data_IF_838867550660
#
_entry.id   IF_838867550660
#
_cell.length_a   1.000
_cell.length_b   1.000
_cell.length_c   1.000
_cell.angle_alpha   90.00
_cell.angle_beta   90.00
_cell.angle_gamma   90.00
#
_symmetry.space_group_name_H-M   'P 1'
#
loop_
_entity.id
_entity.type
_entity.pdbx_description
1 polymer ?
#
# COMPACT_ATOMS: atom_id res chain seq x y z
N UNK A 1 -28.94 -2.57 26.85
CA UNK A 1 -28.72 -4.68 27.27
C UNK A 1 -29.03 -5.44 26.38
N UNK A 2 -30.54 -5.62 25.36
CA UNK A 2 -30.94 -6.07 23.95
C UNK A 2 -29.16 -6.44 23.58
N UNK A 3 -28.82 -5.29 22.68
CA UNK A 3 -27.77 -5.88 21.79
C UNK A 3 -26.63 -6.61 22.72
N UNK A 4 -25.64 -6.11 23.91
CA UNK A 4 -24.74 -6.83 24.64
C UNK A 4 -25.52 -8.24 24.97
N UNK A 5 -26.74 -8.50 25.01
CA UNK A 5 -27.13 -10.27 25.46
C UNK A 5 -26.97 -10.66 24.14
N UNK A 6 -27.19 -10.14 22.89
CA UNK A 6 -27.38 -11.17 21.64
C UNK A 6 -25.77 -11.13 21.25
N UNK A 7 -25.12 -10.35 21.40
CA UNK A 7 -23.90 -10.28 21.02
C UNK A 7 -22.43 -10.81 22.17
N UNK A 8 -22.68 -11.23 23.38
CA UNK A 8 -21.37 -11.54 24.58
C UNK A 8 -21.08 -12.09 24.31
N UNK A 9 -21.69 -13.64 23.67
CA UNK A 9 -21.14 -14.63 23.29
C UNK A 9 -19.86 -14.85 22.30
N UNK A 10 -20.38 -13.83 20.99
CA UNK A 10 -19.14 -13.28 20.02
C UNK A 10 -17.89 -13.16 20.11
N UNK A 11 -16.87 -14.00 20.17
CA UNK A 11 -15.15 -13.81 20.10
C UNK A 11 -14.95 -14.19 19.15
N UNK A 12 -12.95 -13.79 19.06
CA UNK A 12 -12.63 -14.14 18.04
C UNK A 12 -11.64 -15.31 18.40
N UNK A 13 -11.54 -16.49 17.61
CA UNK A 13 -10.92 -17.46 17.81
C UNK A 13 -9.14 -17.33 16.99
N UNK A 14 -8.25 -18.40 17.66
CA UNK A 14 -6.84 -18.31 17.57
C UNK A 14 -6.89 -18.33 15.55
N UNK A 15 -7.63 -19.53 14.67
CA UNK A 15 -8.00 -19.03 13.72
C UNK A 15 -8.07 -18.18 12.70
N UNK A 16 -8.22 -17.14 13.74
CA UNK A 16 -8.85 -15.61 13.37
C UNK A 16 -10.19 -15.46 12.62
N UNK A 17 -10.83 -16.34 12.92
CA UNK A 17 -12.82 -16.45 12.58
C UNK A 17 -13.22 -15.46 13.79
N UNK A 18 -14.69 -15.80 13.52
CA UNK A 18 -15.41 -14.79 14.60
C UNK A 18 -16.72 -15.31 15.07
N UNK A 19 -16.65 -16.52 16.03
CA UNK A 19 -17.77 -17.38 16.29
C UNK A 19 -18.33 -17.24 17.42
N UNK A 20 -19.60 -18.13 17.96
CA UNK A 20 -20.26 -17.58 18.86
C UNK A 20 -20.01 -18.91 20.13
N UNK A 21 -20.39 -18.85 20.95
CA UNK A 21 -20.23 -19.59 21.80
C UNK A 21 -20.76 -21.23 21.83
N UNK A 22 -21.79 -21.19 20.81
CA UNK A 22 -21.95 -23.24 19.94
C UNK A 22 -20.74 -23.61 18.72
N UNK A 23 -20.33 -22.70 18.55
CA UNK A 23 -18.89 -22.60 17.62
C UNK A 23 -20.04 -22.71 16.09
N UNK A 24 -20.43 -21.90 15.91
CA UNK A 24 -20.96 -21.62 14.94
C UNK A 24 -20.27 -20.06 14.09
N UNK A 25 -20.14 -20.29 13.05
CA UNK A 25 -19.31 -19.44 11.79
C UNK A 25 -19.69 -18.22 11.95
N UNK A 26 -19.29 -17.48 12.53
CA UNK A 26 -20.07 -16.12 12.15
C UNK A 26 -19.89 -14.86 10.88
N UNK A 27 -18.17 -14.55 11.05
CA UNK A 27 -17.64 -14.08 10.02
C UNK A 27 -15.90 -14.68 9.92
N UNK A 28 -15.56 -15.05 8.38
CA UNK A 28 -14.18 -15.81 8.27
C UNK A 28 -13.34 -14.45 8.80
N UNK A 29 -13.54 -13.72 8.73
CA UNK A 29 -12.46 -12.23 9.24
C UNK A 29 -13.07 -10.96 10.03
N UNK A 30 -12.95 -10.88 11.27
CA UNK A 30 -13.40 -10.04 11.99
C UNK A 30 -12.98 -9.00 11.09
N UNK A 31 -14.32 -7.76 10.81
CA UNK A 31 -14.35 -6.77 9.90
C UNK A 31 -13.96 -7.40 8.62
N UNK A 32 -14.14 -8.54 8.01
CA UNK A 32 -13.92 -8.24 7.05
C UNK A 32 -11.84 -8.92 6.50
N UNK A 33 -11.31 -7.65 7.09
CA UNK A 33 -10.08 -7.53 7.40
C UNK A 33 -9.16 -8.15 7.92
N UNK A 34 -9.67 -8.41 9.02
CA UNK A 34 -8.74 -9.04 10.54
C UNK A 34 -8.22 -8.16 11.28
N UNK A 35 -8.27 -6.70 11.26
CA UNK A 35 -7.73 -5.80 11.57
C UNK A 35 -8.24 -5.24 12.78
N UNK A 36 -7.81 -4.47 13.87
CA UNK A 36 -8.26 -4.09 15.63
C UNK A 36 -9.08 -2.32 14.84
N UNK A 37 -10.10 -2.44 15.37
CA UNK A 37 -10.63 -0.97 14.81
C UNK A 37 -10.09 0.07 15.76
N UNK A 38 -9.01 0.16 17.16
CA UNK A 38 -8.07 0.90 17.68
C UNK A 38 -7.44 1.21 16.74
N UNK A 39 -6.68 0.33 15.63
CA UNK A 39 -5.69 1.18 15.21
C UNK A 39 -5.63 1.41 13.56
N UNK A 40 -7.07 1.35 13.54
CA UNK A 40 -7.20 1.76 11.98
C UNK A 40 -7.34 3.77 12.01
N UNK A 41 -6.77 4.06 11.27
CA UNK A 41 -7.29 5.76 10.94
C UNK A 41 -8.11 6.17 9.47
N UNK A 42 -8.14 7.66 9.49
CA UNK A 42 -8.63 8.11 8.16
C UNK A 42 -7.82 8.05 7.38
N UNK A 43 -7.74 7.77 6.06
CA UNK A 43 -7.11 7.87 5.27
C UNK A 43 -7.83 8.12 3.84
N UNK A 44 -6.79 8.77 2.89
CA UNK A 44 -7.42 9.11 1.32
C UNK A 44 -6.40 8.48 0.69
N UNK A 45 -7.81 7.75 -0.11
CA UNK A 45 -7.02 6.96 -1.71
C UNK A 45 -7.06 7.94 -2.68
N UNK A 46 -5.24 8.08 -2.91
CA UNK A 46 -5.16 8.97 -3.93
C UNK A 46 -5.52 8.90 -5.60
N UNK A 47 -5.77 7.52 -5.77
CA UNK A 47 -6.32 6.96 -7.43
C UNK A 47 -7.66 7.58 -7.84
N UNK A 48 -8.58 7.13 -6.41
CA UNK A 48 -9.74 7.80 -6.77
C UNK A 48 -10.68 8.56 -7.73
N UNK A 49 -10.04 10.18 -6.78
CA UNK A 49 -10.92 11.42 -7.38
C UNK A 49 -10.36 12.22 -8.50
N UNK A 50 -8.46 11.73 -9.07
CA UNK A 50 -8.44 12.74 -10.13
C UNK A 50 -9.19 12.14 -11.22
N UNK A 51 -9.17 13.13 -12.33
CA UNK A 51 -9.78 12.81 -13.58
C UNK A 51 -8.81 11.96 -14.23
N UNK A 52 -8.90 11.03 -15.27
CA UNK A 52 -7.88 10.27 -16.60
C UNK A 52 -6.22 10.93 -16.61
N UNK A 53 -6.73 12.41 -17.19
CA UNK A 53 -5.31 13.16 -17.63
C UNK A 53 -4.09 13.93 -16.34
N UNK A 54 -5.11 14.00 -15.08
CA UNK A 54 -4.78 14.13 -13.56
C UNK A 54 -4.02 12.84 -13.00
N UNK A 55 -4.58 11.73 -13.41
CA UNK A 55 -4.17 10.61 -12.96
C UNK A 55 -3.10 10.27 -13.28
N UNK A 56 -2.86 9.88 -14.92
CA UNK A 56 -1.49 9.57 -15.59
C UNK A 56 -0.67 10.98 -14.97
N UNK A 57 -0.69 12.13 -15.16
CA UNK A 57 -0.09 12.86 -15.00
C UNK A 57 0.97 12.83 -13.53
N UNK A 58 0.40 12.26 -12.72
CA UNK A 58 0.31 12.23 -10.79
C UNK A 58 1.13 10.61 -10.47
N UNK A 59 0.84 9.68 -11.61
CA UNK A 59 1.45 8.14 -11.89
C UNK A 59 1.94 7.73 -12.34
N UNK A 60 1.62 7.75 -13.54
CA UNK A 60 2.60 7.45 -14.87
C UNK A 60 4.01 8.33 -14.73
N UNK A 61 5.19 7.23 -14.46
CA UNK A 61 6.98 7.62 -14.72
C UNK A 61 7.06 7.74 -16.11
N UNK A 62 7.58 8.86 -16.52
CA UNK A 62 7.85 9.06 -18.26
C UNK A 62 9.81 8.99 -17.87
N UNK A 63 10.52 8.27 -18.30
CA UNK A 63 11.65 8.23 -18.36
C UNK A 63 12.14 8.88 -19.92
N UNK A 64 11.05 9.21 -20.69
CA UNK A 64 11.90 9.90 -22.17
C UNK A 64 12.27 11.45 -21.79
N UNK A 65 12.23 12.01 -20.74
CA UNK A 65 12.71 13.53 -20.06
C UNK A 65 13.71 13.49 -19.30
N UNK A 66 15.04 13.18 -20.09
CA UNK A 66 16.74 12.98 -19.57
C UNK A 66 16.42 14.51 -18.74
N UNK A 67 16.00 15.79 -19.15
CA UNK A 67 16.32 16.74 -18.53
C UNK A 67 15.64 16.80 -16.55
N UNK A 68 14.69 15.90 -16.29
CA UNK A 68 13.63 16.27 -15.49
C UNK A 68 14.53 14.77 -14.69
N UNK A 69 14.69 13.61 -15.19
CA UNK A 69 15.90 12.31 -14.40
C UNK A 69 16.41 13.54 -13.91
N UNK A 70 17.68 14.04 -14.43
CA UNK A 70 18.63 14.18 -13.67
C UNK A 70 18.43 15.57 -12.46
N UNK A 71 17.71 16.12 -12.57
CA UNK A 71 17.01 16.74 -11.11
C UNK A 71 16.41 15.78 -10.21
N UNK A 72 16.13 14.53 -10.37
CA UNK A 72 15.56 13.69 -9.52
C UNK A 72 16.33 12.76 -8.98
N UNK A 73 17.30 12.16 -10.08
CA UNK A 73 18.03 10.99 -10.17
C UNK A 73 20.00 11.21 -9.74
N UNK A 74 20.70 10.94 -9.23
CA UNK A 74 21.89 11.03 -9.97
C UNK A 74 22.20 10.42 -10.97
N UNK A 75 23.41 10.71 -11.44
CA UNK A 75 23.72 10.61 -12.84
C UNK A 75 24.20 9.13 -12.98
N UNK A 76 24.50 8.46 -12.19
CA UNK A 76 24.79 6.94 -12.35
C UNK A 76 22.99 6.49 -12.74
N UNK A 77 21.98 6.34 -11.79
CA UNK A 77 20.67 5.60 -11.88
C UNK A 77 20.24 6.37 -13.28
N UNK A 78 20.29 7.77 -13.88
CA UNK A 78 20.00 8.32 -14.86
C UNK A 78 20.47 7.59 -16.23
N UNK A 79 21.80 7.00 -15.73
CA UNK A 79 22.28 6.16 -17.29
C UNK A 79 21.61 4.61 -17.12
N UNK A 80 21.80 3.92 -16.07
CA UNK A 80 21.29 2.51 -15.93
C UNK A 80 19.15 2.96 -16.56
N UNK A 81 18.85 3.87 -15.72
CA UNK A 81 17.53 4.02 -16.59
C UNK A 81 17.28 3.98 -17.80
N UNK A 82 17.72 4.95 -18.25
CA UNK A 82 18.17 4.65 -20.49
C UNK A 82 18.91 3.83 -20.63
N UNK A 83 19.54 2.73 -19.92
CA UNK A 83 20.09 1.81 -20.61
C UNK A 83 19.47 0.83 -20.56
N UNK A 84 18.37 0.60 -19.87
CA UNK A 84 17.78 -0.81 -19.35
C UNK A 84 16.34 -1.25 -19.78
N UNK A 85 15.86 -1.30 -20.60
CA UNK A 85 14.60 -1.74 -21.62
C UNK A 85 14.20 -2.53 -20.25
N UNK A 86 14.52 -3.25 -19.62
CA UNK A 86 13.99 -4.19 -18.20
C UNK A 86 12.80 -3.12 -17.46
N UNK A 87 13.68 -2.07 -17.07
CA UNK A 87 13.38 -1.37 -16.07
C UNK A 87 11.63 -0.26 -16.73
N UNK A 88 12.33 -0.25 -17.78
CA UNK A 88 11.16 -0.05 -18.72
C UNK A 88 9.67 -0.53 -18.96
N UNK A 89 10.20 -1.64 -19.04
CA UNK A 89 9.17 -3.09 -18.82
C UNK A 89 8.14 -3.36 -17.41
N UNK A 90 9.16 -2.91 -16.61
CA UNK A 90 8.32 -3.24 -14.91
C UNK A 90 7.83 -1.52 -14.79
N UNK A 91 8.09 -0.67 -15.30
CA UNK A 91 7.12 0.80 -15.14
C UNK A 91 6.14 0.64 -15.64
N UNK A 92 5.88 0.23 -17.02
CA UNK A 92 4.86 -0.20 -17.79
C UNK A 92 3.32 -1.21 -16.72
N UNK A 93 4.41 -2.49 -16.53
CA UNK A 93 3.46 -3.12 -15.49
C UNK A 93 2.99 -2.25 -14.04
N UNK A 94 4.13 -1.57 -13.52
CA UNK A 94 3.50 -0.61 -12.31
C UNK A 94 2.13 -0.10 -12.77
N UNK A 95 2.24 1.18 -14.00
CA UNK A 95 1.14 1.77 -14.50
C UNK A 95 -0.02 0.72 -14.97
N UNK A 96 0.45 -0.09 -15.62
CA UNK A 96 -1.28 -0.95 -15.81
C UNK A 96 -1.42 -1.18 -14.53
N UNK A 97 -0.80 -2.37 -13.16
CA UNK A 97 -1.98 -2.17 -12.09
C UNK A 97 -2.34 -0.94 -11.77
N UNK A 98 -1.85 0.10 -11.80
CA UNK A 98 -2.73 1.51 -10.84
C UNK A 98 -3.86 1.31 -11.41
N UNK A 99 -4.00 1.10 -12.75
CA UNK A 99 -5.34 1.31 -14.02
C UNK A 99 -6.24 -0.04 -13.57
N UNK A 100 -5.40 -0.88 -12.88
CA UNK A 100 -6.53 -2.19 -12.67
C UNK A 100 -7.40 -1.60 -11.37
N UNK A 101 -6.24 -1.15 -10.52
CA UNK A 101 -6.94 -0.91 -9.04
C UNK A 101 -7.65 0.17 -9.35
N UNK A 102 -7.61 1.07 -9.88
CA UNK A 102 -8.16 2.14 -9.87
C UNK A 102 -9.78 2.11 -10.62
N UNK A 103 -9.92 1.22 -11.58
CA UNK A 103 -11.29 0.42 -11.70
C UNK A 103 -12.20 -0.32 -10.83
N UNK A 104 -10.88 -1.34 -9.98
CA UNK A 104 -11.57 -2.22 -9.15
C UNK A 104 -12.22 -1.10 -8.15
N UNK A 105 -11.35 0.08 -8.06
CA UNK A 105 -11.69 1.08 -6.58
C UNK A 105 -12.83 2.20 -6.60
N UNK A 106 -13.10 2.07 -8.22
CA UNK A 106 -14.54 2.44 -8.70
C UNK A 106 -15.56 2.08 -8.58
N UNK A 107 -15.25 0.56 -8.77
CA UNK A 107 -16.85 -0.80 -8.77
C UNK A 107 -16.87 -0.87 -6.95
N UNK A 108 -15.98 -0.59 -6.35
CA UNK A 108 -16.37 -0.55 -5.20
C UNK A 108 -16.95 0.94 -4.21
N UNK A 109 -16.19 1.70 -4.59
CA UNK A 109 -16.84 2.96 -4.32
C UNK A 109 -17.31 3.71 -5.39
N UNK A 110 -18.67 3.30 -5.79
CA UNK A 110 -19.51 3.86 -6.68
C UNK A 110 -19.41 5.65 -6.65
N UNK A 111 -19.65 5.55 -5.31
CA UNK A 111 -20.00 7.62 -5.12
C UNK A 111 -18.62 8.65 -5.02
N UNK A 112 -17.49 8.04 -5.32
CA UNK A 112 -16.18 8.32 -5.56
C UNK A 112 -15.66 9.26 -4.33
N UNK A 113 -16.49 8.28 -3.00
CA UNK A 113 -15.72 9.28 -1.92
C UNK A 113 -14.27 8.43 -1.32
N UNK A 114 -13.25 9.29 -1.44
CA UNK A 114 -11.81 8.71 -0.91
C UNK A 114 -11.34 8.98 -0.05
N UNK A 115 -11.90 8.98 0.97
CA UNK A 115 -11.86 9.21 2.59
C UNK A 115 -12.10 7.26 3.26
N UNK A 116 -11.47 6.61 3.85
CA UNK A 116 -11.51 5.46 3.82
C UNK A 116 -10.64 5.14 5.30
N UNK A 117 -10.87 4.00 6.10
CA UNK A 117 -10.42 3.65 7.22
C UNK A 117 -9.83 2.53 7.30
N UNK A 118 -8.42 2.78 7.21
CA UNK A 118 -7.09 1.68 6.78
C UNK A 118 -5.97 1.97 8.08
N UNK A 119 -5.19 0.98 8.56
CA UNK A 119 -4.16 0.89 9.34
C UNK A 119 -3.49 1.59 8.93
N UNK A 120 -1.89 1.87 9.25
CA UNK A 120 -0.56 2.50 9.13
C UNK A 120 -0.62 3.68 8.49
N UNK A 121 -1.08 4.89 8.82
CA UNK A 121 -1.02 6.12 8.19
C UNK A 121 -0.05 6.39 7.39
N UNK A 122 -0.08 6.17 6.02
CA UNK A 122 0.89 6.42 5.25
C UNK A 122 1.84 7.53 4.70
N UNK A 123 1.03 8.34 4.53
CA UNK A 123 1.12 10.05 4.86
C UNK A 123 2.04 10.57 5.90
N UNK A 124 1.72 10.20 7.09
CA UNK A 124 2.43 10.44 8.38
C UNK A 124 4.14 9.50 8.45
N UNK A 125 4.14 8.03 7.98
CA UNK A 125 4.72 7.17 8.00
C UNK A 125 6.18 7.71 7.05
N UNK A 126 5.59 8.31 6.05
CA UNK A 126 6.78 8.93 5.30
C UNK A 126 7.28 10.09 5.62
N UNK A 127 6.19 11.15 6.34
CA UNK A 127 6.42 12.49 6.85
C UNK A 127 7.90 12.06 7.90
N UNK A 128 7.46 11.09 8.89
CA UNK A 128 8.71 10.61 9.86
C UNK A 128 9.94 10.01 8.81
N UNK A 129 10.06 9.14 7.87
CA UNK A 129 10.84 9.15 7.46
C UNK A 129 12.29 10.47 7.28
N UNK A 130 11.18 11.37 6.00
CA UNK A 130 12.13 12.41 5.60
C UNK A 130 12.32 13.16 6.98
N UNK A 131 11.99 13.35 7.98
CA UNK A 131 12.43 13.99 9.30
C UNK A 131 13.41 13.29 9.54
N UNK A 132 13.78 11.60 9.78
CA UNK A 132 14.58 10.82 10.23
C UNK A 132 15.39 10.93 9.87
N UNK A 133 15.72 10.79 8.41
CA UNK A 133 16.71 10.66 7.42
C UNK A 133 17.38 12.44 6.96
N UNK A 134 16.76 13.40 7.64
CA UNK A 134 17.29 14.85 6.83
C UNK A 134 16.94 14.96 5.91
N UNK A 135 15.80 14.45 5.20
CA UNK A 135 15.93 14.81 3.45
C UNK A 135 15.51 15.61 3.22
N UNK A 136 16.05 15.79 2.02
CA UNK A 136 16.05 17.46 1.21
C UNK A 136 15.48 17.15 0.23
N UNK A 137 14.04 17.74 -0.40
CA UNK A 137 13.49 18.02 -1.39
C UNK A 137 13.79 18.50 -2.15
N UNK A 138 15.53 19.28 -2.79
CA UNK A 138 15.56 19.90 -3.32
C UNK A 138 16.90 18.71 -4.28
N UNK A 139 17.31 18.49 -3.50
CA UNK A 139 18.55 17.23 -3.72
C UNK A 139 17.91 16.12 -4.86
N UNK A 140 18.77 15.58 -5.21
CA UNK A 140 18.58 14.64 -6.11
C UNK A 140 18.74 13.44 -5.43
N UNK A 141 18.02 12.05 -6.25
CA UNK A 141 17.79 11.02 -5.05
C UNK A 141 19.09 9.96 -5.53
N UNK A 142 18.91 9.26 -4.48
CA UNK A 142 20.25 7.60 -4.97
C UNK A 142 19.15 6.66 -5.15
N UNK A 143 17.79 6.66 -4.71
CA UNK A 143 17.04 5.54 -4.86
C UNK A 143 16.77 5.26 -6.28
N UNK A 144 16.63 3.84 -6.40
CA UNK A 144 16.52 3.34 -8.03
C UNK A 144 14.85 2.67 -8.29
N UNK A 145 14.52 3.35 -9.20
CA UNK A 145 13.02 2.72 -9.26
C UNK A 145 12.63 1.72 -9.02
N UNK A 146 13.43 0.54 -9.88
CA UNK A 146 13.46 -0.68 -10.04
C UNK A 146 13.26 -1.23 -8.09
N UNK A 147 14.09 -0.73 -7.65
CA UNK A 147 14.27 -1.05 -5.81
C UNK A 147 12.69 -0.90 -5.12
N UNK A 148 12.28 0.34 -5.80
CA UNK A 148 11.03 0.93 -5.50
C UNK A 148 9.40 0.04 -5.63
N UNK A 149 9.68 -0.12 -6.68
CA UNK A 149 8.88 -1.60 -7.51
C UNK A 149 8.86 -2.85 -6.46
N UNK A 150 10.05 -3.41 -6.50
CA UNK A 150 10.46 -4.71 -5.99
C UNK A 150 10.10 -4.32 -4.52
N UNK A 151 10.30 -3.41 -3.37
CA UNK A 151 10.09 -3.00 -2.24
C UNK A 151 8.88 -3.19 -1.73
N UNK A 152 7.93 -2.84 -2.81
CA UNK A 152 6.29 -2.64 -2.98
C UNK A 152 5.62 -3.58 -2.99
N UNK A 153 6.43 -4.51 -4.19
CA UNK A 153 6.34 -6.13 -4.21
C UNK A 153 6.72 -7.04 -3.30
N UNK A 154 7.40 -6.94 -2.50
CA UNK A 154 7.51 -7.83 -1.07
C UNK A 154 7.02 -7.36 -0.26
N UNK A 155 6.53 -5.99 0.12
CA UNK A 155 6.15 -5.82 1.05
C UNK A 155 4.66 -6.08 1.29
N UNK A 156 4.08 -6.21 0.00
CA UNK A 156 2.98 -6.83 -0.84
C UNK A 156 2.32 -8.11 -0.22
N UNK A 157 3.60 -8.63 -0.44
CA UNK A 157 3.48 -10.71 -0.23
C UNK A 157 3.79 -10.69 1.27
N UNK A 158 4.11 -9.77 2.19
CA UNK A 158 4.39 -9.60 3.59
C UNK A 158 3.30 -9.31 4.52
N UNK A 159 2.36 -8.90 3.63
CA UNK A 159 1.17 -8.22 4.29
C UNK A 159 0.19 -9.58 4.50
N UNK A 160 0.16 -10.80 5.11
CA UNK A 160 -0.55 -11.34 5.75
C UNK A 160 -1.70 -11.38 6.65
N UNK A 161 -2.84 -11.87 6.37
CA UNK A 161 -4.28 -11.36 7.03
C UNK A 161 -4.48 -13.14 7.04
N UNK A 162 -4.53 -13.46 6.08
CA UNK A 162 -5.09 -15.47 6.05
C UNK A 162 -3.92 -16.01 5.81
N UNK A 163 -2.97 -16.91 6.77
CA UNK A 163 -1.94 -17.59 6.73
C UNK A 163 -2.76 -18.93 5.86
N UNK A 164 -1.64 -19.50 4.77
CA UNK A 164 -2.05 -20.86 3.46
C UNK A 164 -1.11 -20.48 2.31
N UNK A 165 -1.05 -21.39 2.12
CA UNK A 165 -0.10 -21.36 0.84
C UNK A 165 -1.79 -22.13 -0.16
N UNK A 166 -2.69 -22.74 0.13
CA UNK A 166 -3.55 -22.90 -0.82
C UNK A 166 -4.03 -22.25 -1.54
N UNK A 167 -4.99 -22.62 -2.78
CA UNK A 167 -5.44 -21.61 -3.61
C UNK A 167 -6.05 -20.59 -3.11
N UNK A 168 -7.22 -21.19 -2.22
CA UNK A 168 -8.55 -20.63 -1.50
C UNK A 168 -8.05 -19.64 -0.51
N UNK A 169 -7.10 -19.97 0.08
CA UNK A 169 -6.17 -18.72 1.29
C UNK A 169 -5.55 -17.83 0.58
N UNK A 170 -4.67 -18.32 -0.48
CA UNK A 170 -4.08 -17.39 -1.39
C UNK A 170 -5.32 -16.04 -1.64
N UNK A 171 -6.87 -16.29 -2.46
CA UNK A 171 -7.56 -15.70 -2.61
C UNK A 171 -8.18 -15.04 -1.88
N UNK A 172 -8.45 -15.57 -0.70
CA UNK A 172 -8.86 -15.00 0.60
C UNK A 172 -8.34 -14.00 1.71
N UNK A 173 -6.40 -13.93 1.41
CA UNK A 173 -5.62 -12.84 2.05
C UNK A 173 -5.40 -11.74 0.68
N UNK A 174 -5.65 -12.77 -1.05
CA UNK A 174 -5.68 -11.08 -1.67
C UNK A 174 -6.66 -10.26 -1.65
N UNK A 175 -8.09 -10.81 -1.10
CA UNK A 175 -9.18 -9.95 -0.63
C UNK A 175 -9.45 -9.43 0.28
N UNK A 176 -8.84 -10.13 1.52
CA UNK A 176 -8.68 -9.20 2.58
C UNK A 176 -7.78 -7.79 2.70
N UNK A 177 -6.69 -8.31 1.93
CA UNK A 177 -5.53 -6.98 1.83
C UNK A 177 -5.96 -6.12 0.37
N UNK A 178 -6.82 -6.48 0.07
CA UNK A 178 -7.12 -5.83 -1.35
C UNK A 178 -7.22 -4.20 -1.56
N UNK A 179 -8.04 -3.66 -0.30
CA UNK A 179 -7.87 -2.52 -0.18
C UNK A 179 -6.33 -1.31 0.26
N UNK A 180 -6.12 -2.43 1.03
CA UNK A 180 -4.74 -2.00 2.14
C UNK A 180 -3.24 -1.66 0.59
N UNK A 181 -3.66 -3.23 -0.54
CA UNK A 181 -2.49 -2.71 -1.12
C UNK A 181 -2.89 -1.91 -2.41
N UNK A 182 -4.16 -1.62 -2.70
CA UNK A 182 -4.33 -0.47 -3.45
C UNK A 182 -3.84 0.95 -2.81
N UNK A 183 -3.93 1.33 -1.27
CA UNK A 183 -3.30 2.35 -1.05
C UNK A 183 -2.11 2.31 -0.68
N UNK A 184 -1.36 1.48 -0.28
CA UNK A 184 0.10 1.00 -0.17
C UNK A 184 0.76 1.39 -1.78
N UNK A 185 0.39 0.82 -2.76
CA UNK A 185 0.97 0.84 -4.29
C UNK A 185 0.37 2.38 -4.74
N UNK A 186 -0.36 2.95 -4.63
CA UNK A 186 -1.02 4.39 -5.03
C UNK A 186 -0.17 5.36 -4.33
N UNK A 187 0.21 5.15 -3.11
CA UNK A 187 1.37 6.07 -2.11
C UNK A 187 2.52 5.66 -2.34
N UNK A 188 2.80 4.65 -2.57
CA UNK A 188 4.65 4.33 -2.11
C UNK A 188 5.08 4.32 -4.21
N UNK A 189 3.97 4.95 -5.26
CA UNK A 189 4.80 4.58 -6.41
C UNK A 189 5.41 5.21 -6.82
N UNK A 190 6.47 4.94 -7.52
CA UNK A 190 7.81 5.15 -8.36
C UNK A 190 7.76 6.77 -8.69
N UNK A 191 7.03 6.95 -9.57
CA UNK A 191 6.84 8.72 -9.45
C UNK A 191 7.01 9.04 -8.57
N UNK A 192 5.46 8.81 -7.31
CA UNK A 192 5.81 9.71 -6.20
C UNK A 192 6.79 9.81 -5.02
N UNK A 193 7.41 8.31 -5.28
CA UNK A 193 8.60 8.45 -3.88
C UNK A 193 9.98 9.15 -4.41
N UNK A 194 9.80 9.00 -5.92
CA UNK A 194 10.91 9.91 -6.47
C UNK A 194 10.41 11.65 -6.55
N UNK A 195 9.50 11.54 -6.88
CA UNK A 195 8.95 13.72 -7.03
C UNK A 195 8.55 13.95 -5.91
N UNK A 196 8.04 13.35 -5.74
CA UNK A 196 6.86 14.15 -4.13
C UNK A 196 7.74 13.95 -3.35
N UNK A 197 8.08 12.71 -2.59
CA UNK A 197 8.47 12.68 -1.24
C UNK A 197 10.01 11.91 -0.89
N UNK A 198 11.09 12.28 -2.44
CA UNK A 198 12.47 12.19 -2.50
C UNK A 198 13.09 11.16 -1.78
N UNK A 199 12.50 9.95 -1.29
CA UNK A 199 13.19 9.60 -0.73
C UNK A 199 14.55 8.94 -0.58
N UNK A 200 15.62 8.45 0.17
CA UNK A 200 16.48 7.91 0.06
C UNK A 200 16.43 6.38 -0.24
N UNK A 201 17.81 5.47 -0.46
CA UNK A 201 17.20 4.02 -0.09
C UNK A 201 17.23 3.49 1.41
N UNK A 202 18.09 4.07 1.62
CA UNK A 202 17.78 3.91 3.04
C UNK A 202 16.63 4.33 3.89
N UNK A 203 16.13 5.94 3.91
CA UNK A 203 15.08 5.80 3.80
C UNK A 203 13.46 5.06 4.28
N UNK A 204 13.49 4.70 2.42
CA UNK A 204 12.52 3.74 1.83
C UNK A 204 12.65 2.34 2.47
N UNK A 205 13.67 1.57 2.70
CA UNK A 205 14.32 0.53 3.41
C UNK A 205 13.40 0.36 4.68
N UNK A 206 13.64 1.73 5.66
CA UNK A 206 13.36 1.95 7.26
C UNK A 206 12.00 1.96 6.81
N UNK A 207 11.11 3.04 6.04
CA UNK A 207 9.71 2.57 5.69
C UNK A 207 9.07 1.49 5.22
N UNK A 208 9.77 0.61 4.69
CA UNK A 208 9.01 -0.66 4.50
C UNK A 208 8.68 -1.42 5.77
N UNK A 209 9.94 -1.60 6.52
CA UNK A 209 10.10 -1.93 7.56
C UNK A 209 9.23 -1.52 8.57
N UNK A 210 9.15 -0.30 9.10
CA UNK A 210 8.37 0.28 9.54
C UNK A 210 6.86 -0.04 9.28
N UNK A 211 6.17 0.01 7.89
CA UNK A 211 5.31 -0.33 7.28
C UNK A 211 4.55 -1.67 7.87
N UNK A 212 5.61 -2.69 7.74
CA UNK A 212 5.36 -3.84 7.93
C UNK A 212 4.76 -4.26 9.64
N UNK A 213 5.90 -3.80 10.15
CA UNK A 213 5.57 -3.72 12.01
C UNK A 213 5.01 -3.38 12.19
N UNK A 214 3.77 -2.36 11.70
CA UNK A 214 2.72 -1.50 12.08
C UNK A 214 1.54 -2.03 11.90
N UNK A 215 1.55 -3.00 10.34
CA UNK A 215 0.75 -3.55 10.21
C UNK A 215 0.33 -4.87 10.91
N UNK A 216 1.62 -5.90 11.08
CA UNK A 216 1.60 -6.60 12.12
C UNK A 216 1.18 -6.37 13.37
N UNK A 217 1.14 -5.06 13.88
CA UNK A 217 0.62 -4.88 15.28
C UNK A 217 -0.96 -3.98 15.00
N UNK A 218 -1.33 -4.15 14.40
CA UNK A 218 -2.77 -3.71 13.91
C UNK A 218 -3.73 -4.46 13.41
N UNK A 219 -3.06 -6.16 13.30
CA UNK A 219 -3.92 -7.45 13.32
C UNK A 219 -5.20 -7.93 15.02
N UNK A 220 -6.14 -8.23 14.91
CA UNK A 220 -6.94 -7.98 15.91
C UNK A 220 -6.17 -9.15 16.61
N UNK A 221 -6.31 -9.21 17.52
CA UNK A 221 -5.75 -10.40 18.90
C UNK A 221 -6.96 -11.24 18.90
N UNK A 222 -6.54 -12.68 18.85
CA UNK A 222 -7.89 -13.38 19.36
C UNK A 222 -7.95 -13.83 20.73
#
# INVERSE_FOLDING_TARGET
RRLIKAMESIMITYDGTVRNSVSQLIQLRYGEDGLDGGAVEFQALPTLKPSNKTFEKKFKFDISNERQLKKIFNEDIVKELMGSAHIVGELEKEWEHLKTDREILRSVFPKGDSKVVLPCNLPRMIWNAQKIFHINTRSPTDLNPFRVIDGVRELGKKIIIVPGEDPLSCQANKNATLLFNCLLRSTLCTRRVAEEFRLSSEAFEWLLGEIETRFQQSQVQP
#
